data_IF_973809982225
#
_entry.id   IF_973809982225
#
_cell.length_a   1.000
_cell.length_b   1.000
_cell.length_c   1.000
_cell.angle_alpha   90.00
_cell.angle_beta   90.00
_cell.angle_gamma   90.00
#
_symmetry.space_group_name_H-M   'P 1'
#
loop_
_entity.id
_entity.type
_entity.pdbx_description
1 polymer ?
#
# COMPACT_ATOMS: atom_id res chain seq x y z
N UNK A 1 13.57 -14.41 -7.38
CA UNK A 1 12.49 -13.88 -7.70
C UNK A 1 12.49 -13.10 -6.62
N UNK A 2 12.78 -11.21 -7.50
CA UNK A 2 12.56 -10.56 -6.53
C UNK A 2 11.52 -9.57 -5.45
N UNK A 3 11.86 -9.68 -4.27
CA UNK A 3 11.30 -8.98 -3.11
C UNK A 3 10.20 -7.71 -4.10
N UNK A 4 9.05 -7.49 -3.44
CA UNK A 4 8.01 -6.60 -3.75
C UNK A 4 9.06 -5.58 -3.13
N UNK A 5 9.54 -5.38 -1.71
CA UNK A 5 10.45 -4.31 -1.75
C UNK A 5 11.01 -3.61 -2.15
N UNK A 6 12.03 -4.15 -3.29
CA UNK A 6 12.35 -4.67 -4.52
C UNK A 6 12.50 -3.75 -6.03
N UNK A 7 10.98 -3.84 -5.63
CA UNK A 7 10.24 -4.09 -7.35
C UNK A 7 9.80 -2.35 -7.17
N UNK A 8 9.67 -1.90 -8.81
CA UNK A 8 9.40 -0.89 -8.68
C UNK A 8 7.90 -0.70 -9.56
N UNK A 9 6.99 0.21 -9.17
CA UNK A 9 5.52 0.15 -9.82
C UNK A 9 5.51 0.33 -11.43
N UNK A 10 4.88 0.42 -12.17
CA UNK A 10 4.92 0.22 -13.37
C UNK A 10 3.52 1.25 -13.88
N UNK A 11 3.65 2.12 -14.85
CA UNK A 11 3.03 3.11 -14.95
C UNK A 11 1.67 2.51 -15.15
N UNK A 12 0.58 3.08 -14.12
CA UNK A 12 -0.98 2.43 -14.43
C UNK A 12 -1.52 3.62 -15.53
N UNK A 13 -2.61 2.78 -16.46
CA UNK A 13 -3.37 3.56 -17.20
C UNK A 13 -4.56 2.93 -17.29
N UNK A 14 -5.69 3.34 -17.82
CA UNK A 14 -7.05 3.18 -18.17
C UNK A 14 -6.78 1.81 -18.80
N UNK A 15 -7.64 0.73 -18.45
CA UNK A 15 -7.79 -0.40 -19.03
C UNK A 15 -6.43 -1.33 -18.64
N UNK A 16 -5.36 -1.01 -18.01
CA UNK A 16 -4.16 -1.70 -17.27
C UNK A 16 -5.08 -3.17 -16.74
N UNK A 17 -4.20 -4.04 -16.58
CA UNK A 17 -4.94 -5.07 -16.17
C UNK A 17 -4.79 -5.44 -14.59
N UNK A 18 -5.88 -5.37 -13.81
CA UNK A 18 -5.96 -5.81 -12.59
C UNK A 18 -5.06 -7.16 -12.29
N UNK A 19 -5.16 -7.40 -10.99
CA UNK A 19 -4.55 -9.05 -10.39
C UNK A 19 -5.59 -9.42 -10.45
N UNK A 20 -5.00 -11.17 -11.22
CA UNK A 20 -6.31 -12.17 -10.98
C UNK A 20 -6.06 -12.86 -9.80
N UNK A 21 -6.80 -13.97 -9.58
CA UNK A 21 -7.30 -14.57 -8.00
C UNK A 21 -5.90 -15.87 -8.00
N UNK A 22 -4.97 -15.88 -9.15
CA UNK A 22 -3.53 -16.66 -9.04
C UNK A 22 -2.81 -15.32 -8.34
N UNK A 23 -2.96 -14.29 -8.84
CA UNK A 23 -2.03 -13.29 -8.38
C UNK A 23 -2.18 -12.98 -6.96
N UNK A 24 -3.42 -12.55 -6.53
CA UNK A 24 -4.06 -12.61 -5.27
C UNK A 24 -3.02 -13.49 -4.52
N UNK A 25 -3.10 -14.49 -4.32
CA UNK A 25 -2.86 -15.79 -3.84
C UNK A 25 -1.18 -16.03 -3.63
N UNK A 26 -0.75 -15.38 -4.69
CA UNK A 26 0.87 -15.40 -5.17
C UNK A 26 1.05 -14.16 -3.74
N UNK A 27 0.82 -13.15 -4.20
CA UNK A 27 1.41 -11.60 -3.66
C UNK A 27 0.64 -11.46 -1.70
N UNK A 28 -0.61 -11.86 -1.48
CA UNK A 28 -1.04 -11.84 -0.38
C UNK A 28 -0.54 -12.37 0.89
N UNK A 29 0.42 -13.67 0.54
CA UNK A 29 0.65 -13.83 1.24
C UNK A 29 2.59 -13.61 1.96
N UNK A 30 2.69 -12.69 0.96
CA UNK A 30 4.20 -11.41 1.35
C UNK A 30 3.83 -10.58 1.87
N UNK A 31 2.38 -9.86 2.51
CA UNK A 31 2.13 -8.88 2.48
C UNK A 31 0.66 -9.28 3.63
N UNK A 32 1.31 -10.28 5.29
CA UNK A 32 0.09 -10.78 5.33
C UNK A 32 -0.60 -9.91 6.66
N UNK A 33 0.11 -8.85 6.90
CA UNK A 33 -1.24 -7.83 7.58
C UNK A 33 -2.10 -7.31 7.11
N UNK A 34 -1.83 -6.81 5.70
CA UNK A 34 -2.80 -6.12 4.83
C UNK A 34 -3.83 -7.06 4.70
N UNK A 35 -5.27 -6.25 4.43
CA UNK A 35 -6.28 -7.01 4.50
C UNK A 35 -7.06 -6.47 2.92
N UNK A 36 -7.78 -7.21 2.28
CA UNK A 36 -8.23 -6.67 1.06
C UNK A 36 -10.02 -6.08 1.32
N UNK A 37 -10.36 -5.07 0.91
CA UNK A 37 -11.44 -4.59 1.86
C UNK A 37 -11.59 -4.13 0.59
N UNK A 38 -13.69 -4.15 0.20
CA UNK A 38 -14.38 -3.48 -0.47
C UNK A 38 -14.91 -2.34 -0.27
N UNK A 39 -14.69 -1.18 -0.87
CA UNK A 39 -15.53 0.10 -0.78
C UNK A 39 -15.81 0.53 -2.01
N UNK A 40 -17.27 0.89 -2.15
CA UNK A 40 -17.44 1.51 -3.86
C UNK A 40 -17.79 0.61 -4.55
N UNK A 41 -17.44 -1.23 -4.36
CA UNK A 41 -17.49 -1.86 -4.92
C UNK A 41 -16.00 -1.78 -6.03
N UNK A 42 -14.57 -1.69 -4.82
CA UNK A 42 -13.53 -1.37 -5.27
C UNK A 42 -12.87 -2.14 -4.16
N UNK A 43 -12.08 -2.85 -4.69
CA UNK A 43 -11.10 -3.87 -3.68
C UNK A 43 -10.16 -2.91 -3.99
N UNK A 44 -9.80 -2.99 -2.53
CA UNK A 44 -8.36 -2.06 -1.61
C UNK A 44 -7.50 -3.10 -0.63
N UNK A 45 -5.92 -2.80 -0.77
CA UNK A 45 -5.78 -3.07 0.38
C UNK A 45 -5.49 -1.83 1.71
N UNK A 46 -5.64 -2.70 3.00
CA UNK A 46 -5.71 -1.84 4.11
C UNK A 46 -4.77 -2.36 5.06
N UNK A 47 -4.05 -1.84 5.64
CA UNK A 47 -3.67 -1.45 7.13
C UNK A 47 -3.98 -0.42 8.00
N UNK A 48 -3.81 -1.05 9.53
CA UNK A 48 -3.63 -0.11 10.27
C UNK A 48 -2.57 0.04 11.04
N UNK A 49 -1.86 1.24 11.19
CA UNK A 49 -0.19 0.81 11.69
C UNK A 49 -0.47 1.74 13.58
N UNK A 50 -0.06 1.39 14.11
CA UNK A 50 0.14 1.95 15.53
C UNK A 50 1.04 2.45 16.07
N UNK A 51 1.33 3.82 16.71
CA UNK A 51 2.29 4.58 17.19
C UNK A 51 1.85 4.70 18.46
N UNK A 52 3.15 5.57 19.54
CA UNK A 52 3.01 5.59 20.74
C UNK A 52 2.75 7.31 20.69
N UNK A 53 2.83 7.57 20.01
CA UNK A 53 2.47 9.24 19.99
C UNK A 53 2.16 10.11 17.92
N UNK A 54 1.71 11.15 18.32
CA UNK A 54 1.50 11.87 16.93
C UNK A 54 2.42 12.06 16.14
N UNK A 55 3.82 12.77 16.73
CA UNK A 55 5.11 13.13 16.19
C UNK A 55 5.25 11.60 14.86
N UNK A 56 5.49 10.45 15.66
CA UNK A 56 5.84 9.22 15.05
C UNK A 56 4.88 8.98 13.90
N UNK A 57 3.49 8.71 13.85
CA UNK A 57 2.40 8.86 13.42
C UNK A 57 2.67 9.67 12.08
N UNK A 58 3.06 11.25 12.13
CA UNK A 58 3.83 12.18 11.07
C UNK A 58 4.59 11.19 10.51
N UNK A 59 5.85 11.34 10.90
CA UNK A 59 6.94 11.03 10.46
C UNK A 59 6.17 9.63 9.41
N UNK A 60 5.98 8.91 9.72
CA UNK A 60 5.47 7.80 9.00
C UNK A 60 4.34 7.97 7.70
N UNK A 61 3.78 9.23 8.29
CA UNK A 61 2.44 9.23 6.74
C UNK A 61 3.74 9.69 5.88
N UNK A 62 4.65 10.96 6.26
CA UNK A 62 5.72 11.85 5.27
C UNK A 62 6.30 10.29 4.49
N UNK A 63 7.34 9.51 5.13
CA UNK A 63 7.90 8.89 4.62
C UNK A 63 7.03 8.09 3.66
N UNK A 64 5.57 7.20 3.96
CA UNK A 64 4.81 6.68 3.00
C UNK A 64 4.35 7.63 1.60
N UNK A 65 4.45 8.91 2.14
CA UNK A 65 4.13 10.19 1.05
C UNK A 65 5.08 10.26 -0.14
N UNK A 66 6.43 9.96 0.61
CA UNK A 66 7.57 10.51 -0.05
C UNK A 66 7.71 9.43 -1.01
N UNK A 67 7.64 7.58 -0.45
CA UNK A 67 7.38 6.52 -1.31
C UNK A 67 6.36 6.93 -2.53
N UNK A 68 5.40 7.27 -2.08
CA UNK A 68 4.48 6.98 -2.71
C UNK A 68 4.89 8.16 -4.13
N UNK A 69 5.28 9.29 -4.05
CA UNK A 69 5.56 10.49 -5.05
C UNK A 69 6.57 9.63 -6.15
N UNK A 70 7.96 9.08 -5.14
CA UNK A 70 8.45 8.72 -5.48
C UNK A 70 8.35 7.46 -7.13
N UNK A 71 7.24 6.47 -6.43
CA UNK A 71 6.88 5.29 -7.40
C UNK A 71 5.90 6.15 -8.58
N UNK A 72 4.74 7.30 -8.45
CA UNK A 72 3.78 7.78 -8.80
C UNK A 72 2.71 6.99 -8.37
N UNK A 73 2.68 6.70 -7.59
CA UNK A 73 1.69 5.80 -6.98
C UNK A 73 0.92 6.23 -5.63
N UNK A 74 -0.43 6.61 -5.64
CA UNK A 74 -0.58 7.35 -3.98
C UNK A 74 -1.71 6.43 -3.75
N UNK A 75 -1.62 6.45 -2.21
CA UNK A 75 -2.70 5.90 -1.18
C UNK A 75 -3.47 6.86 -0.29
N UNK A 76 -4.29 6.52 0.13
CA UNK A 76 -4.97 7.43 1.12
C UNK A 76 -3.97 6.78 2.43
N UNK A 77 -4.27 8.11 2.90
CA UNK A 77 -3.70 7.88 4.30
C UNK A 77 -4.56 8.63 5.46
N UNK A 78 -4.72 8.04 6.68
CA UNK A 78 -5.71 8.60 7.64
C UNK A 78 -5.02 8.49 8.60
N UNK A 79 -4.30 9.66 8.98
CA UNK A 79 -3.59 10.08 10.33
C UNK A 79 -4.01 10.58 11.43
N UNK A 80 -4.03 10.02 12.56
CA UNK A 80 -4.66 10.61 13.75
C UNK A 80 -3.55 10.51 14.93
N UNK A 81 -3.93 10.86 16.38
CA UNK A 81 -3.19 10.40 17.21
C UNK A 81 -2.89 8.81 17.72
N UNK A 82 -1.77 8.34 17.76
CA UNK A 82 -1.20 6.74 17.48
C UNK A 82 -1.50 5.98 16.32
N UNK A 83 -1.85 6.55 15.84
CA UNK A 83 -2.63 5.52 14.08
C UNK A 83 -2.09 6.08 13.20
N UNK A 84 -1.68 5.18 12.11
CA UNK A 84 -2.05 5.71 10.81
C UNK A 84 -2.77 4.37 9.88
N UNK A 85 -3.92 4.26 9.18
CA UNK A 85 -4.60 4.08 8.54
C UNK A 85 -4.06 3.81 7.19
N UNK A 86 -3.09 2.81 6.54
CA UNK A 86 -2.60 3.08 4.86
C UNK A 86 -3.82 2.14 3.75
N UNK A 87 -3.95 2.74 2.73
CA UNK A 87 -5.26 2.14 1.99
C UNK A 87 -4.28 2.48 0.54
N UNK A 88 -3.94 1.26 -0.25
CA UNK A 88 -3.68 1.22 -1.62
C UNK A 88 -5.23 0.59 -2.66
N UNK A 89 -4.97 1.05 -3.51
CA UNK A 89 -5.54 0.97 -4.75
C UNK A 89 -5.17 1.74 -6.20
N UNK A 90 -5.40 0.65 -7.10
CA UNK A 90 -4.89 1.81 -8.45
C UNK A 90 -6.23 2.24 -8.82
N UNK A 91 -6.11 3.88 -9.14
CA UNK A 91 -7.24 4.62 -9.38
C UNK A 91 -7.96 4.67 -10.59
N UNK A 92 -7.01 4.35 -11.28
CA UNK A 92 -7.22 4.47 -12.79
C UNK A 92 -7.94 3.12 -13.34
N UNK A 93 -8.04 1.78 -12.88
CA UNK A 93 -8.72 0.76 -12.58
C UNK A 93 -9.44 0.67 -11.88
N UNK A 94 -9.73 1.57 -10.72
CA UNK A 94 -10.75 1.27 -9.56
C UNK A 94 -10.67 -0.23 -8.92
N UNK A 95 -9.53 -0.82 -9.22
CA UNK A 95 -8.94 -2.73 -8.59
C UNK A 95 -7.80 -2.48 -8.26
N UNK A 96 -7.24 -3.60 -7.80
CA UNK A 96 -6.17 -3.75 -7.26
C UNK A 96 -5.34 -4.28 -8.39
N UNK A 97 -4.10 -3.74 -8.39
CA UNK A 97 -2.85 -4.12 -9.50
C UNK A 97 -1.52 -4.52 -8.42
N UNK A 98 -0.55 -5.05 -9.41
CA UNK A 98 0.69 -5.71 -8.65
C UNK A 98 0.93 -4.45 -8.01
N UNK A 99 1.11 -3.21 -8.45
CA UNK A 99 1.54 -2.37 -7.85
C UNK A 99 1.32 -2.13 -6.60
N UNK A 100 -0.17 -2.27 -6.36
CA UNK A 100 -0.45 -2.28 -4.64
C UNK A 100 0.12 -3.42 -3.96
N UNK A 101 0.39 -4.27 -4.05
CA UNK A 101 1.07 -4.88 -3.32
C UNK A 101 2.55 -4.93 -3.11
N UNK A 102 3.18 -4.29 -4.07
CA UNK A 102 4.62 -3.68 -4.30
C UNK A 102 4.73 -2.31 -3.32
N UNK A 103 3.61 -1.71 -3.16
CA UNK A 103 3.67 -0.73 -2.13
C UNK A 103 3.31 -0.50 -0.80
N UNK A 104 2.51 -1.57 -0.97
CA UNK A 104 2.26 -2.46 0.60
C UNK A 104 3.68 -2.88 1.26
N UNK A 105 4.02 -3.70 0.63
CA UNK A 105 5.85 -3.90 1.15
C UNK A 105 6.48 -3.15 1.48
N UNK A 106 6.57 -2.38 0.71
CA UNK A 106 7.03 -0.83 1.00
C UNK A 106 7.09 -0.43 1.96
N UNK A 107 5.84 -0.07 2.36
CA UNK A 107 5.37 0.57 3.40
C UNK A 107 5.16 -0.38 4.67
N UNK A 108 5.16 -1.45 4.93
CA UNK A 108 5.51 -2.54 6.06
C UNK A 108 7.10 -2.28 6.41
N UNK A 109 8.07 -1.77 5.04
CA UNK A 109 9.81 -1.77 5.39
C UNK A 109 9.63 -0.42 6.10
N UNK A 110 9.41 0.79 5.61
CA UNK A 110 9.25 1.59 6.52
C UNK A 110 8.80 1.69 7.86
N UNK A 111 7.94 1.36 8.01
CA UNK A 111 7.21 0.90 9.31
C UNK A 111 8.44 0.57 10.52
N UNK A 112 8.88 -0.64 9.73
CA UNK A 112 9.99 -1.24 10.21
C UNK A 112 11.31 -0.57 11.03
N UNK A 113 11.43 0.33 9.86
CA UNK A 113 12.63 1.41 10.37
C UNK A 113 12.09 2.60 11.08
N UNK A 114 11.18 2.63 11.35
CA UNK A 114 10.56 3.61 12.22
C UNK A 114 10.19 3.31 13.58
N UNK A 115 9.93 2.03 14.04
CA UNK A 115 9.40 1.94 15.14
C UNK A 115 10.47 0.45 15.96
#
# INVERSE_FOLDING_TARGET
MEELTEQKCVACRVGAPSVTAEEIKEFQPLVPEWQIINEDNIPKLDRLFKFKNFVDAIAFTDAVGAAAEEEGHHPRLTTEWGKVAVTWWTHKIKNLHKNDFIMAAKTDAIYKKLV
#
